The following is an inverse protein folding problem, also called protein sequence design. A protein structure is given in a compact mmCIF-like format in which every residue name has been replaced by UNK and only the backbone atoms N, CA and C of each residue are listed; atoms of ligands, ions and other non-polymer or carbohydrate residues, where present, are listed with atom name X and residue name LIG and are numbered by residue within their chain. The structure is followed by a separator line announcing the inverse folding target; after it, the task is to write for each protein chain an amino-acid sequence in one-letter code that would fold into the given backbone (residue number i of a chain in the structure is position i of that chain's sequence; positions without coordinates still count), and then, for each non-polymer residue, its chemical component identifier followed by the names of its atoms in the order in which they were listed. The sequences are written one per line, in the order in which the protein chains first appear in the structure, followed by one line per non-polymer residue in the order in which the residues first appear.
data_IF_695398261076
#
_entry.id   IF_695398261076
#
_cell.length_a   1.000
_cell.length_b   1.000
_cell.length_c   1.000
_cell.angle_alpha   90.00
_cell.angle_beta   90.00
_cell.angle_gamma   90.00
#
_symmetry.space_group_name_H-M   'P 1'
#
loop_
_entity.id
_entity.type
_entity.pdbx_description
1 polymer ?
#
# COMPACT_ATOMS: atom_id res chain seq x y z
N UNK A 1 -10.50 -13.02 10.86
CA UNK A 1 -11.09 -12.29 11.97
C UNK A 1 -9.89 -11.52 12.80
N UNK A 2 -9.25 -12.12 13.96
CA UNK A 2 -8.83 -11.30 14.68
C UNK A 2 -7.49 -10.25 14.35
N UNK A 3 -6.83 -10.68 13.50
CA UNK A 3 -6.01 -10.06 12.98
C UNK A 3 -6.08 -8.74 11.97
N UNK A 4 -7.10 -8.91 11.32
CA UNK A 4 -7.88 -7.74 10.14
C UNK A 4 -8.30 -7.00 11.29
N UNK A 5 -8.93 -7.23 12.03
CA UNK A 5 -9.62 -6.21 13.09
C UNK A 5 -8.55 -5.23 14.08
N UNK A 6 -6.99 -5.71 14.49
CA UNK A 6 -6.05 -5.39 14.90
C UNK A 6 -5.16 -4.81 14.19
N UNK A 7 -5.51 -4.86 12.54
CA UNK A 7 -4.39 -4.29 11.33
C UNK A 7 -4.74 -2.61 11.09
N UNK A 8 -6.32 -2.92 11.33
CA UNK A 8 -7.26 -2.02 10.53
C UNK A 8 -7.68 -0.52 11.58
N UNK A 9 -7.77 -1.42 13.02
CA UNK A 9 -7.77 -0.50 14.19
C UNK A 9 -6.30 0.55 14.77
N UNK A 10 -5.13 -0.58 14.68
CA UNK A 10 -3.89 -0.25 14.54
C UNK A 10 -3.50 0.99 13.56
N UNK A 11 -3.68 1.13 12.56
CA UNK A 11 -3.84 2.11 11.35
C UNK A 11 -4.70 2.96 11.96
N UNK A 12 -5.99 2.86 12.01
CA UNK A 12 -6.92 4.25 12.14
C UNK A 12 -6.84 4.83 13.45
N UNK A 13 -6.28 4.43 14.94
CA UNK A 13 -6.19 4.82 15.94
C UNK A 13 -4.68 5.27 15.59
N UNK A 14 -3.68 4.74 15.19
CA UNK A 14 -2.14 5.00 15.01
C UNK A 14 -1.88 6.11 14.25
N UNK A 15 -2.45 6.29 13.56
CA UNK A 15 -2.34 7.57 12.55
C UNK A 15 -2.92 8.98 13.54
N UNK A 16 -3.64 9.15 13.97
CA UNK A 16 -4.23 10.44 14.72
C UNK A 16 -3.41 10.25 16.08
N UNK A 17 -2.78 9.66 16.48
CA UNK A 17 -1.75 9.35 17.61
C UNK A 17 -0.38 10.01 17.24
N UNK A 18 -0.12 9.33 16.27
CA UNK A 18 0.84 9.88 15.08
C UNK A 18 0.96 11.35 15.04
N UNK A 19 -0.09 11.91 14.37
CA UNK A 19 -0.27 12.95 14.11
C UNK A 19 -0.57 13.95 15.18
N UNK A 20 -1.16 13.99 16.11
CA UNK A 20 -1.60 14.64 17.30
C UNK A 20 -0.90 14.86 18.77
N UNK A 21 -0.40 13.75 18.83
CA UNK A 21 0.53 13.02 19.99
C UNK A 21 2.09 13.26 19.77
N UNK A 22 2.22 12.06 19.33
CA UNK A 22 3.41 11.58 19.09
C UNK A 22 3.54 10.46 18.32
N UNK A 23 4.64 10.19 17.31
CA UNK A 23 4.82 9.05 17.05
C UNK A 23 5.35 7.70 17.82
N UNK A 24 5.87 8.39 18.63
CA UNK A 24 7.02 7.16 19.98
C UNK A 24 6.09 6.07 20.28
N UNK A 25 4.80 6.39 20.20
CA UNK A 25 3.73 5.06 21.14
C UNK A 25 3.20 4.49 19.96
N UNK A 26 3.28 5.09 18.90
CA UNK A 26 3.15 4.58 17.62
C UNK A 26 4.05 3.14 16.62
N UNK A 27 5.21 3.94 17.01
CA UNK A 27 6.52 3.41 16.85
C UNK A 27 6.58 2.16 17.39
N UNK A 28 6.50 2.28 18.73
CA UNK A 28 6.72 1.00 19.78
C UNK A 28 5.93 0.26 19.82
N UNK A 29 4.42 0.47 19.53
CA UNK A 29 2.98 -0.47 19.26
C UNK A 29 3.26 -1.12 17.83
N UNK A 30 3.94 -0.79 16.86
CA UNK A 30 3.55 -1.05 15.17
C UNK A 30 4.89 -2.18 15.38
N UNK A 31 6.21 -1.84 16.19
CA UNK A 31 7.56 -2.65 15.77
C UNK A 31 6.96 -3.33 16.94
N UNK A 32 6.82 -3.31 17.86
CA UNK A 32 6.34 -4.37 19.19
C UNK A 32 5.28 -5.70 18.55
N UNK A 33 4.06 -4.87 17.62
CA UNK A 33 3.23 -6.19 17.29
C UNK A 33 4.14 -6.82 16.01
N UNK A 34 5.06 -6.11 15.35
CA UNK A 34 5.91 -6.60 13.69
C UNK A 34 6.71 -7.69 14.94
N UNK A 35 7.75 -7.59 15.56
CA UNK A 35 8.28 -8.57 16.32
C UNK A 35 7.52 -9.75 16.42
N UNK A 36 6.76 -9.35 17.58
CA UNK A 36 5.41 -10.79 17.85
C UNK A 36 5.14 -11.01 17.01
N UNK A 37 4.96 -10.59 15.70
CA UNK A 37 4.29 -11.89 14.85
C UNK A 37 5.22 -12.52 13.88
N UNK A 38 6.46 -11.63 13.85
CA UNK A 38 7.53 -12.61 12.89
C UNK A 38 7.99 -13.85 14.13
N UNK A 39 7.97 -13.55 15.13
CA UNK A 39 8.05 -14.83 16.45
C UNK A 39 7.14 -15.82 16.12
N UNK A 40 6.21 -15.60 16.46
CA UNK A 40 4.85 -16.28 16.34
C UNK A 40 4.89 -17.39 14.62
N UNK A 41 4.95 -16.23 13.66
CA UNK A 41 4.65 -16.42 12.70
C UNK A 41 5.46 -18.04 11.69
N UNK A 42 4.79 -18.66 10.73
CA UNK A 42 5.70 -19.74 10.48
C UNK A 42 6.74 -19.11 9.27
N UNK A 43 7.30 -20.00 9.04
CA UNK A 43 8.72 -19.72 7.56
C UNK A 43 8.30 -18.93 6.74
N UNK A 44 7.07 -19.34 6.09
CA UNK A 44 7.13 -18.45 5.27
C UNK A 44 6.43 -16.94 4.69
N UNK A 45 5.27 -16.99 6.23
CA UNK A 45 5.11 -15.70 6.75
C UNK A 45 6.28 -14.64 7.08
N UNK A 46 7.32 -15.18 7.94
CA UNK A 46 8.42 -14.59 8.07
C UNK A 46 9.16 -14.17 6.81
N UNK A 47 9.16 -15.16 5.82
CA UNK A 47 9.89 -14.67 4.67
C UNK A 47 9.25 -13.43 3.49
N UNK A 48 7.96 -13.56 4.38
CA UNK A 48 7.15 -12.39 3.46
C UNK A 48 7.56 -11.10 4.16
N UNK A 49 7.27 -11.14 5.54
CA UNK A 49 7.23 -10.07 6.16
C UNK A 49 8.74 -9.35 6.19
N UNK A 50 9.66 -10.16 6.07
CA UNK A 50 10.96 -9.60 5.52
C UNK A 50 11.11 -9.13 4.26
N UNK A 51 10.70 -9.55 2.98
CA UNK A 51 10.56 -9.33 1.70
C UNK A 51 9.90 -7.85 1.64
N UNK A 52 8.74 -7.50 2.43
CA UNK A 52 7.84 -6.53 2.20
C UNK A 52 8.48 -5.61 3.18
N UNK A 53 9.39 -5.22 4.16
CA UNK A 53 10.31 -4.39 4.77
C UNK A 53 11.31 -4.28 3.67
N UNK A 54 12.34 -5.10 2.90
CA UNK A 54 13.24 -4.78 1.98
C UNK A 54 12.91 -4.07 0.66
N UNK A 55 11.47 -4.03 0.21
CA UNK A 55 11.17 -3.18 -1.00
C UNK A 55 10.32 -2.27 -0.49
N UNK A 56 9.44 -2.18 0.49
CA UNK A 56 8.85 -0.85 0.89
C UNK A 56 9.66 -0.14 1.63
N UNK A 57 10.84 -0.23 2.80
CA UNK A 57 11.42 0.83 3.19
C UNK A 57 12.43 1.83 2.19
N UNK A 58 13.18 0.68 1.08
CA UNK A 58 13.84 2.10 0.51
C UNK A 58 12.84 2.30 -1.04
N UNK A 59 11.43 1.85 -1.14
CA UNK A 59 10.33 2.45 -1.83
C UNK A 59 10.05 3.83 -1.11
N UNK A 60 10.15 3.29 0.05
CA UNK A 60 9.27 4.47 1.04
C UNK A 60 10.09 5.57 1.35
N UNK A 61 12.00 5.30 1.80
CA UNK A 61 12.51 6.35 1.73
C UNK A 61 13.03 7.53 0.46
N UNK A 62 12.80 6.59 -1.07
CA UNK A 62 12.76 6.90 -2.01
C UNK A 62 11.72 8.17 -2.48
N UNK A 63 10.64 7.44 -2.13
CA UNK A 63 9.58 8.83 -2.65
C UNK A 63 8.99 9.77 -1.75
N UNK A 64 9.72 9.96 -0.57
CA UNK A 64 9.57 10.22 0.74
C UNK A 64 11.35 11.62 0.68
N UNK A 65 12.36 11.14 0.55
CA UNK A 65 13.05 11.74 0.58
C UNK A 65 14.21 12.21 -0.39
N UNK A 66 13.99 11.39 -1.28
CA UNK A 66 14.56 11.90 -2.68
C UNK A 66 13.59 12.73 -4.05
N UNK A 67 12.47 11.82 -4.09
CA UNK A 67 11.89 11.70 -5.29
C UNK A 67 10.69 12.86 -4.51
N UNK A 68 10.50 12.91 -3.60
CA UNK A 68 9.57 14.40 -2.77
C UNK A 68 8.27 14.23 -3.49
N UNK A 69 7.85 13.32 -3.41
CA UNK A 69 6.40 13.24 -4.40
C UNK A 69 5.46 13.35 -2.99
N UNK A 70 5.48 13.06 -1.80
CA UNK A 70 4.77 13.26 -0.75
C UNK A 70 5.64 13.52 0.15
N UNK A 71 5.78 14.78 1.24
CA UNK A 71 5.95 14.71 2.41
C UNK A 71 5.84 14.56 3.72
N UNK A 72 6.13 13.87 4.74
CA UNK A 72 5.83 13.56 6.03
C UNK A 72 5.65 14.41 6.83
N UNK A 73 4.60 14.60 8.16
CA UNK A 73 4.50 16.34 8.62
C UNK A 73 5.54 16.37 9.52
N UNK A 74 6.82 15.73 9.60
CA UNK A 74 7.91 15.65 10.64
C UNK A 74 9.13 15.63 9.94
N UNK A 75 9.37 15.84 8.02
CA UNK A 75 9.97 16.09 7.37
C UNK A 75 11.14 14.04 6.98
N UNK A 76 10.61 13.63 7.79
CA UNK A 76 11.33 12.25 7.88
C UNK A 76 9.87 11.23 8.17
N UNK A 77 10.53 10.05 7.29
CA UNK A 77 9.78 8.93 7.10
C UNK A 77 9.47 8.45 8.70
N UNK A 78 8.21 8.30 9.27
CA UNK A 78 7.69 7.70 10.62
C UNK A 78 8.63 6.06 10.80
N UNK A 79 9.02 5.33 11.74
CA UNK A 79 9.87 4.42 11.76
C UNK A 79 8.56 2.98 12.09
N UNK A 80 7.23 3.65 12.32
CA UNK A 80 6.35 2.63 12.22
C UNK A 80 5.92 2.19 10.36
N UNK A 81 6.40 2.89 9.45
CA UNK A 81 5.91 3.11 8.12
C UNK A 81 6.74 1.93 7.34
N UNK A 82 7.52 1.65 7.92
CA UNK A 82 7.64 0.16 6.85
C UNK A 82 7.58 -1.67 7.53
N UNK A 83 7.06 -1.13 8.61
CA UNK A 83 6.31 -2.68 9.43
C UNK A 83 4.79 -1.88 9.16
N UNK A 84 4.39 -0.88 9.03
CA UNK A 84 2.82 -0.46 8.57
C UNK A 84 1.74 -1.13 7.29
N UNK A 85 3.45 -1.06 6.33
CA UNK A 85 3.24 -1.60 5.22
C UNK A 85 3.08 -3.21 5.09
N UNK A 86 3.31 -4.26 5.85
CA UNK A 86 3.32 -5.22 6.68
C UNK A 86 1.85 -5.46 6.64
N UNK A 87 1.32 -4.94 7.99
CA UNK A 87 0.09 -4.71 8.62
C UNK A 87 -1.28 -4.77 7.20
N UNK A 88 -0.46 -3.60 6.48
CA UNK A 88 -1.55 -3.43 5.08
C UNK A 88 -1.48 -4.83 4.19
N UNK A 89 -0.71 -5.46 3.94
CA UNK A 89 0.00 -6.29 2.91
C UNK A 89 -1.02 -7.33 3.45
N UNK A 90 -0.96 -7.78 4.94
CA UNK A 90 -1.70 -8.99 5.36
C UNK A 90 -2.88 -8.71 5.82
N UNK A 91 -3.22 -8.00 5.59
CA UNK A 91 -4.68 -7.44 5.74
C UNK A 91 -5.15 -7.41 4.43
N UNK A 92 -4.42 -6.97 3.58
CA UNK A 92 -5.30 -7.14 1.80
C UNK A 92 -4.93 -8.38 1.67
N UNK A 93 -3.83 -9.31 1.94
CA UNK A 93 -4.35 -10.67 1.49
C UNK A 93 -5.28 -11.83 2.02
N UNK A 94 -5.81 -11.23 3.47
CA UNK A 94 -6.83 -12.14 4.10
C UNK A 94 -7.99 -11.38 3.62
N UNK A 95 -8.21 -10.40 3.04
CA UNK A 95 -9.73 -9.87 2.55
C UNK A 95 -9.10 -11.00 0.75
N UNK A 96 -8.41 -10.28 0.29
CA UNK A 96 -9.05 -10.95 -1.25
C UNK A 96 -8.51 -12.95 -1.07
N UNK A 97 -7.55 -12.84 -0.26
CA UNK A 97 -8.24 -14.49 0.23
C UNK A 97 -9.69 -15.28 0.41
N UNK A 98 -11.00 -14.25 1.12
CA UNK A 98 -12.35 -14.49 0.98
C UNK A 98 -13.35 -14.07 -0.52
N UNK A 99 -12.61 -13.33 -0.88
CA UNK A 99 -13.35 -12.84 -2.32
C UNK A 99 -13.65 -13.78 -3.29
N UNK A 100 -13.98 -13.63 -4.33
CA UNK A 100 -14.23 -14.00 -5.58
C UNK A 100 -12.81 -14.33 -6.36
N UNK A 101 -12.22 -14.98 -6.68
CA UNK A 101 -10.88 -15.28 -7.35
C UNK A 101 -11.45 -15.19 -8.77
N UNK A 102 -10.19 -14.94 -9.61
CA UNK A 102 -10.26 -14.12 -10.92
C UNK A 102 -10.57 -12.71 -11.18
N UNK A 103 -9.67 -13.18 -13.07
CA UNK A 103 -8.91 -11.47 -13.83
C UNK A 103 -10.01 -10.54 -13.77
N UNK A 104 -11.18 -11.00 -14.33
CA UNK A 104 -12.35 -10.31 -14.67
C UNK A 104 -12.89 -9.61 -13.26
N UNK A 105 -12.91 -10.29 -12.10
CA UNK A 105 -13.73 -9.93 -10.88
C UNK A 105 -12.99 -8.88 -10.01
N UNK A 106 -11.85 -9.20 -10.46
CA UNK A 106 -10.35 -8.47 -9.98
C UNK A 106 -10.66 -7.02 -10.57
N UNK A 107 -10.39 -6.71 -12.20
CA UNK A 107 -10.60 -5.77 -12.83
C UNK A 107 -11.74 -4.82 -12.69
N UNK A 108 -13.21 -6.00 -12.69
CA UNK A 108 -14.52 -5.14 -12.05
C UNK A 108 -14.39 -4.33 -10.86
N UNK A 109 -13.88 -4.78 -10.41
CA UNK A 109 -13.51 -4.24 -8.82
C UNK A 109 -12.89 -2.77 -8.83
N UNK A 110 -12.16 -2.58 -10.00
CA UNK A 110 -11.50 -1.04 -10.31
C UNK A 110 -11.74 -0.45 -11.06
N UNK A 111 -13.31 -0.72 -11.61
CA UNK A 111 -13.72 -0.05 -12.64
C UNK A 111 -14.45 1.55 -11.87
N UNK A 112 -14.85 1.59 -10.79
CA UNK A 112 -15.44 2.71 -10.10
C UNK A 112 -14.32 3.21 -10.31
N UNK A 113 -12.91 3.47 -10.29
CA UNK A 113 -12.01 4.07 -10.39
C UNK A 113 -11.60 4.71 -11.68
N UNK A 114 -11.91 4.55 -13.37
CA UNK A 114 -12.09 4.79 -14.23
C UNK A 114 -12.72 6.45 -14.66
N UNK A 115 -13.94 6.61 -13.93
CA UNK A 115 -14.45 7.92 -14.69
C UNK A 115 -14.08 9.15 -13.98
N UNK A 116 -13.43 8.85 -12.63
CA UNK A 116 -13.22 9.61 -11.43
C UNK A 116 -11.72 10.01 -11.96
N UNK A 117 -10.97 9.15 -12.45
CA UNK A 117 -9.56 9.10 -12.59
C UNK A 117 -9.46 9.83 -14.67
N UNK A 118 -10.49 9.56 -15.27
CA UNK A 118 -10.29 10.59 -16.36
C UNK A 118 -10.69 11.92 -16.09
N UNK A 119 -11.96 11.99 -15.71
CA UNK A 119 -12.23 13.47 -15.43
C UNK A 119 -11.69 14.49 -14.89
N UNK A 120 -10.46 13.62 -13.49
CA UNK A 120 -9.44 14.39 -12.80
C UNK A 120 -8.56 15.23 -14.03
N UNK A 121 -8.03 13.63 -14.43
CA UNK A 121 -7.24 14.36 -15.77
C UNK A 121 -7.41 15.18 -16.66
N UNK A 122 -8.86 15.43 -16.94
CA UNK A 122 -9.51 15.82 -18.43
C UNK A 122 -9.31 17.69 -17.12
N UNK A 123 -9.87 17.67 -16.55
CA UNK A 123 -9.94 19.17 -15.46
C UNK A 123 -8.12 19.67 -14.56
N UNK A 124 -6.90 18.95 -15.40
CA UNK A 124 -5.49 18.77 -14.69
C UNK A 124 -5.28 18.54 -13.15
N UNK A 125 -6.42 17.92 -12.61
CA UNK A 125 -6.25 17.82 -11.08
C UNK A 125 -5.24 17.18 -10.76
N UNK A 126 -5.38 15.51 -11.64
CA UNK A 126 -4.79 14.20 -11.26
C UNK A 126 -4.47 14.11 -12.81
N UNK A 127 -3.25 14.02 -13.53
CA UNK A 127 -3.27 13.51 -14.37
C UNK A 127 -2.05 12.57 -14.26
N UNK A 128 -1.51 12.22 -13.52
CA UNK A 128 -1.02 11.03 -13.18
C UNK A 128 -1.50 9.63 -12.91
N UNK A 129 -2.90 10.42 -12.50
CA UNK A 129 -3.96 8.73 -12.33
C UNK A 129 -4.04 7.89 -13.34
N UNK A 130 -4.19 8.56 -14.47
CA UNK A 130 -4.17 7.76 -15.16
C UNK A 130 -3.11 7.32 -15.34
N UNK A 131 -1.71 7.26 -15.55
CA UNK A 131 -0.45 6.05 -15.60
C UNK A 131 -0.58 5.30 -14.37
N UNK A 132 -1.13 5.82 -13.17
CA UNK A 132 -1.71 4.84 -12.01
C UNK A 132 -2.59 3.96 -12.46
N UNK A 133 -3.47 4.21 -13.16
CA UNK A 133 -5.12 3.24 -13.53
C UNK A 133 -4.36 2.01 -14.40
N UNK A 134 -3.63 2.57 -15.20
CA UNK A 134 -2.86 2.12 -16.40
C UNK A 134 -2.04 0.49 -15.50
N UNK A 135 -1.19 0.84 -15.22
CA UNK A 135 -0.17 0.05 -14.15
C UNK A 135 -1.13 -0.70 -13.42
N UNK A 136 -2.03 -0.32 -12.53
CA UNK A 136 -3.34 -0.85 -11.53
C UNK A 136 -4.04 -2.68 -13.08
N UNK A 137 -4.39 -1.92 -13.82
CA UNK A 137 -4.82 -3.11 -14.81
C UNK A 137 -3.81 -3.54 -15.23
N UNK A 138 -2.91 -3.18 -15.61
CA UNK A 138 -1.63 -3.88 -16.04
C UNK A 138 -1.41 -5.00 -14.99
N UNK A 139 -0.90 -5.00 -13.30
CA UNK A 139 -0.70 -5.79 -12.22
C UNK A 139 -2.59 -7.14 -12.45
N UNK A 140 -3.62 -6.61 -12.29
CA UNK A 140 -4.67 -7.64 -12.28
C UNK A 140 -4.30 -8.57 -13.86
N UNK A 141 -3.84 -7.64 -14.78
CA UNK A 141 -3.74 -8.37 -16.23
C UNK A 141 -2.68 -9.69 -16.25
N UNK A 142 -1.60 -8.69 -15.35
CA UNK A 142 0.08 -10.09 -15.70
C UNK A 142 -0.08 -10.25 -14.15
N UNK A 143 -0.01 -9.59 -13.53
CA UNK A 143 0.45 -10.55 -12.29
C UNK A 143 -0.04 -11.42 -11.43
N UNK A 144 0.80 -12.46 -10.57
CA UNK A 144 0.04 -13.89 -9.88
C UNK A 144 -1.04 -13.41 -9.21
N UNK A 145 -1.61 -12.35 -8.43
CA UNK A 145 -2.60 -12.05 -7.55
C UNK A 145 -3.23 -10.82 -8.20
N UNK A 146 -4.30 -10.70 -9.01
CA UNK A 146 -5.03 -10.38 -9.33
C UNK A 146 -5.76 -9.17 -8.46
N UNK A 147 -6.47 -10.57 -7.81
CA UNK A 147 -7.53 -9.92 -6.21
C UNK A 147 -6.97 -9.42 -5.26
N UNK A 148 -5.63 -9.66 -4.91
CA UNK A 148 -4.65 -8.87 -4.21
C UNK A 148 -4.81 -7.44 -4.52
N UNK A 149 -3.90 -7.08 -5.87
CA UNK A 149 -3.99 -5.76 -6.39
C UNK A 149 -5.29 -5.26 -6.28
N UNK A 150 -6.31 -5.38 -6.76
CA UNK A 150 -7.51 -4.91 -6.52
C UNK A 150 -7.71 -4.66 -5.07
N UNK A 151 -8.20 -5.16 -4.14
CA UNK A 151 -8.05 -4.83 -2.96
C UNK A 151 -6.90 -4.10 -2.23
N UNK A 152 -5.94 -4.37 -2.47
CA UNK A 152 -4.72 -3.05 -2.33
C UNK A 152 -4.90 -1.89 -2.85
N UNK A 153 -5.79 -1.73 -4.23
CA UNK A 153 -6.14 -0.43 -4.75
C UNK A 153 -6.74 0.64 -3.52
N UNK A 154 -8.12 -0.29 -2.96
CA UNK A 154 -9.53 0.09 -2.33
C UNK A 154 -8.35 0.96 -0.68
N UNK A 155 -8.01 -0.42 -0.35
CA UNK A 155 -7.04 -0.38 1.13
C UNK A 155 -6.10 0.83 0.82
N UNK A 156 -5.16 0.80 0.05
CA UNK A 156 -4.25 1.84 0.18
C UNK A 156 -4.82 3.52 0.17
N UNK A 157 -5.91 2.98 -0.87
CA UNK A 157 -6.77 4.87 -1.41
C UNK A 157 -7.29 5.19 0.66
N UNK A 158 -8.36 4.41 1.29
CA UNK A 158 -8.45 4.51 2.23
C UNK A 158 -7.52 5.01 3.23
N UNK A 159 -6.89 4.64 3.37
CA UNK A 159 -5.28 4.72 4.25
C UNK A 159 -5.09 6.09 4.28
N UNK A 160 -4.06 6.27 2.84
CA UNK A 160 -4.08 7.30 2.28
C UNK A 160 -4.96 8.49 2.17
N UNK A 161 -6.12 8.68 1.93
CA UNK A 161 -7.24 9.76 2.57
C UNK A 161 -7.21 9.76 3.81
N UNK A 162 -7.06 8.69 4.54
CA UNK A 162 -7.25 9.01 6.31
C UNK A 162 -6.02 9.67 6.53
N UNK A 163 -4.61 9.10 5.93
CA UNK A 163 -3.14 10.26 6.53
C UNK A 163 -3.33 11.53 6.03
N UNK A 164 -3.68 11.91 4.70
CA UNK A 164 -3.47 12.75 4.40
C UNK A 164 -4.54 13.84 4.23
N UNK A 165 -5.91 13.41 4.81
CA UNK A 165 -7.16 13.88 5.32
C UNK A 165 -6.47 15.04 7.28
N UNK A 166 -5.67 14.08 7.66
CA UNK A 166 -5.26 14.07 8.78
C UNK A 166 -4.04 15.12 9.07
N UNK A 167 -3.36 15.38 7.44
CA UNK A 167 -1.89 16.01 7.49
C UNK A 167 -0.68 15.12 8.09
N UNK A 168 -0.93 13.88 8.19
CA UNK A 168 0.25 12.64 8.51
C UNK A 168 1.28 12.90 7.74
N UNK A 169 1.01 12.93 6.13
CA UNK A 169 2.06 13.55 5.07
C UNK A 169 0.93 13.95 3.64
N UNK A 170 1.29 14.65 3.25
CA UNK A 170 0.95 15.40 2.00
C UNK A 170 1.95 15.36 0.67
N UNK A 171 1.05 14.88 -0.49
CA UNK A 171 1.31 15.04 -1.78
C UNK A 171 1.57 16.21 -2.39
N UNK A 172 2.65 16.35 -3.31
CA UNK A 172 3.13 17.35 -3.73
C UNK A 172 1.90 17.33 -5.12
N UNK A 173 1.31 18.41 -5.32
CA UNK A 173 0.31 19.26 -6.33
C UNK A 173 0.69 18.56 -8.12
N UNK A 174 2.17 18.48 -8.08
CA UNK A 174 2.97 18.50 -9.15
C UNK A 174 4.08 17.17 -9.20
N UNK A 175 4.09 16.24 -9.75
CA UNK A 175 5.14 15.06 -9.23
C UNK A 175 6.47 15.26 -10.02
N UNK A 176 7.41 15.40 -9.14
CA UNK A 176 8.49 15.76 -9.68
C UNK A 176 9.17 15.51 -10.50
N UNK A 177 10.00 16.05 -10.95
CA UNK A 177 11.21 15.93 -12.45
C UNK A 177 9.92 15.28 -14.19
N UNK A 178 8.42 15.52 -13.68
CA UNK A 178 7.68 15.02 -14.52
C UNK A 178 6.69 16.18 -15.00
N UNK A 179 6.08 16.77 -16.18
CA UNK A 179 4.93 17.17 -16.16
C UNK A 179 3.35 17.08 -15.61
N UNK A 180 3.82 16.11 -14.68
CA UNK A 180 2.24 15.53 -14.69
C UNK A 180 1.71 15.99 -12.92
N UNK A 181 0.56 16.20 -12.64
CA UNK A 181 0.17 16.64 -11.75
C UNK A 181 -0.37 15.65 -10.88
N UNK A 182 -0.80 15.83 -9.71
CA UNK A 182 -1.13 14.61 -8.51
C UNK A 182 -1.93 15.37 -7.49
N UNK A 183 -3.18 14.75 -7.12
CA UNK A 183 -4.54 15.09 -6.35
C UNK A 183 -3.58 14.63 -4.56
N UNK A 184 -4.01 15.16 -3.57
CA UNK A 184 -3.63 15.14 -2.03
C UNK A 184 -4.61 14.12 -1.36
N UNK A 185 -4.97 12.72 -1.69
CA UNK A 185 -3.55 11.55 -2.05
C UNK A 185 -3.90 11.43 -4.12
N UNK A 186 -3.39 11.25 -4.63
CA UNK A 186 -3.76 10.19 -5.82
C UNK A 186 -4.35 9.32 -5.75
N UNK A 187 -5.49 9.10 -6.37
CA UNK A 187 -6.67 8.20 -6.42
C UNK A 187 -5.90 6.45 -6.15
N UNK A 188 -5.12 6.67 -7.12
CA UNK A 188 -4.58 5.24 -7.91
C UNK A 188 -2.77 5.05 -7.24
N UNK A 189 -2.80 5.89 -5.73
CA UNK A 189 -1.42 5.50 -5.08
C UNK A 189 -1.32 3.66 -4.76
N UNK A 190 -2.32 3.62 -4.59
CA UNK A 190 -2.70 2.04 -4.13
C UNK A 190 -1.91 1.07 -5.36
N UNK A 191 -1.32 1.89 -7.01
CA UNK A 191 -0.41 0.89 -7.68
C UNK A 191 0.81 0.37 -7.40
N UNK A 192 1.59 1.87 -6.11
CA UNK A 192 3.17 1.54 -5.60
C UNK A 192 2.85 0.37 -4.72
N UNK A 193 1.43 -0.12 -4.23
CA UNK A 193 1.33 -1.01 -3.21
C UNK A 193 1.47 -2.37 -4.10
N UNK A 194 0.46 -2.56 -4.98
CA UNK A 194 0.49 -3.37 -6.05
C UNK A 194 1.97 -3.64 -6.53
N UNK A 195 2.98 -2.93 -6.76
CA UNK A 195 4.49 -3.20 -7.24
C UNK A 195 5.22 -3.95 -6.27
N UNK A 196 4.76 -3.56 -4.83
CA UNK A 196 5.62 -3.77 -3.36
C UNK A 196 5.01 -5.61 -3.68
N UNK A 197 3.63 -5.33 -3.65
CA UNK A 197 3.02 -6.95 -3.32
C UNK A 197 3.75 -7.93 -5.04
N UNK A 198 3.96 -7.67 -5.61
CA UNK A 198 4.34 -8.25 -7.28
C UNK A 198 6.06 -9.26 -6.69
N UNK A 199 6.36 -7.69 -6.44
CA UNK A 199 8.24 -8.17 -6.10
C UNK A 199 8.01 -9.16 -4.64
N UNK A 200 7.21 -9.25 -3.94
CA UNK A 200 7.15 -9.76 -2.39
C UNK A 200 6.71 -11.22 -2.65
N UNK A 201 5.54 -11.35 -3.99
CA UNK A 201 5.17 -12.67 -4.54
C UNK A 201 6.02 -13.14 -5.04
N UNK A 202 7.20 -12.71 -5.91
CA UNK A 202 7.72 -13.37 -7.42
C UNK A 202 8.91 -13.51 -6.37
N UNK A 203 9.51 -12.58 -4.89
CA UNK A 203 10.34 -12.91 -4.09
C UNK A 203 10.33 -14.54 -3.24
N UNK A 204 9.40 -14.29 -2.62
CA UNK A 204 8.77 -15.13 -1.67
C UNK A 204 8.32 -16.24 -2.29
N UNK A 205 8.18 -16.74 -4.13
CA UNK A 205 7.44 -18.35 -4.63
C UNK A 205 9.08 -18.50 -5.38
N UNK A 206 10.24 -17.47 -5.63
CA UNK A 206 11.52 -18.04 -5.47
C UNK A 206 12.26 -18.79 -4.51
N UNK A 207 12.68 -18.01 -2.92
CA UNK A 207 12.45 -18.56 -1.74
C UNK A 207 11.78 -19.59 -1.31
N UNK A 208 10.33 -19.85 -1.40
CA UNK A 208 9.85 -21.16 -0.85
C UNK A 208 10.05 -22.41 -1.59
N UNK A 209 10.27 -22.52 -2.87
CA UNK A 209 9.90 -23.66 -3.96
C UNK A 209 9.16 -23.90 -4.29
N UNK A 210 7.72 -23.25 -3.75
CA UNK A 210 6.45 -24.28 -3.81
C UNK A 210 5.41 -23.21 -4.67
N UNK A 211 5.16 -24.14 -5.75
CA UNK A 211 4.10 -23.82 -6.84
C UNK A 211 3.00 -23.41 -5.72
N UNK A 212 2.83 -22.20 -5.81
CA UNK A 212 1.45 -22.11 -4.58
C UNK A 212 -0.16 -22.85 -5.67
N UNK A 213 -0.89 -23.41 -5.06
CA UNK A 213 -1.91 -24.10 -5.68
C UNK A 213 -2.89 -23.29 -6.21
N UNK A 214 -2.13 -22.01 -6.56
CA UNK A 214 -3.38 -20.79 -7.57
C UNK A 214 -2.90 -20.69 -8.67
N UNK A 215 -2.44 -20.93 -9.36
CA UNK A 215 -1.72 -21.37 -10.43
C UNK A 215 -2.83 -21.79 -11.66
#
# INVERSE_FOLDING_TARGET
MRREILYATTIAIGLPISRYISEWPVNLWCIGLFVALFIQGERKERIEMVAVLAFATPMELFFSEIWLIYEYQRNLMPLYVPVGHWFLFDLGRRIANRLPTGRKVAAGALMPFIPLTIWMAFDGVDTSGLFLLALMFGFVRLGPAPMLYAVMAWLALAMELWGTGLGTWTWAPQVPWTPLTAWNPPLLCGAFYGLGDLLVNLTTRRIDGATSPLD
#
